data_IF_004034208822
#
_entry.id   IF_004034208822
#
_cell.length_a   1.000
_cell.length_b   1.000
_cell.length_c   1.000
_cell.angle_alpha   90.00
_cell.angle_beta   90.00
_cell.angle_gamma   90.00
#
_symmetry.space_group_name_H-M   'P 1'
#
loop_
_entity.id
_entity.type
_entity.pdbx_description
1 polymer ?
#
# COMPACT_ATOMS: atom_id res chain seq x y z
N UNK A 1 21.20 -10.69 7.05
CA UNK A 1 20.37 -10.18 7.71
C UNK A 1 18.88 -10.02 6.64
N UNK A 2 17.37 -10.51 7.44
CA UNK A 2 16.57 -10.78 6.77
C UNK A 2 15.84 -9.51 5.89
N UNK A 3 15.72 -9.37 4.88
CA UNK A 3 14.77 -7.92 4.40
C UNK A 3 13.14 -7.92 5.15
N UNK A 4 12.82 -6.78 4.72
CA UNK A 4 10.92 -7.15 4.96
C UNK A 4 10.41 -8.21 4.20
N UNK A 5 9.92 -8.96 4.99
CA UNK A 5 8.80 -10.01 3.99
C UNK A 5 7.82 -9.47 2.96
N UNK A 6 6.97 -7.95 4.03
CA UNK A 6 5.85 -7.60 3.37
C UNK A 6 6.34 -5.73 3.42
N UNK A 7 6.05 -5.54 2.48
CA UNK A 7 5.52 -3.78 2.44
C UNK A 7 4.30 -3.46 1.49
N UNK A 8 3.53 -3.32 2.53
CA UNK A 8 2.28 -2.97 2.00
C UNK A 8 2.18 -0.74 1.64
N UNK A 9 1.62 -1.00 0.74
CA UNK A 9 1.58 0.21 -0.01
C UNK A 9 0.29 1.19 0.36
N UNK A 10 0.06 2.26 1.54
CA UNK A 10 -0.84 2.44 2.43
C UNK A 10 -0.93 3.68 2.11
N UNK A 11 -2.41 4.31 1.99
CA UNK A 11 -2.66 5.99 2.26
C UNK A 11 -2.34 6.24 4.01
N UNK A 12 -1.68 7.54 3.73
CA UNK A 12 -1.62 7.79 5.31
C UNK A 12 -2.85 8.66 5.94
N UNK A 13 -4.15 7.56 6.16
CA UNK A 13 -5.11 8.07 6.12
C UNK A 13 -5.35 7.21 8.00
N UNK A 14 -6.35 7.88 8.46
CA UNK A 14 -6.79 7.00 9.82
C UNK A 14 -7.17 5.59 10.07
N UNK A 15 -7.93 5.73 8.82
CA UNK A 15 -8.51 3.98 8.73
C UNK A 15 -7.00 2.34 8.45
N UNK A 16 -6.33 2.99 8.01
CA UNK A 16 -4.68 2.73 7.52
C UNK A 16 -4.06 2.19 8.75
N UNK A 17 -3.83 3.68 9.52
CA UNK A 17 -3.06 3.64 10.53
C UNK A 17 -3.64 2.74 11.63
N UNK A 18 -5.04 2.74 11.29
CA UNK A 18 -5.61 2.34 12.73
C UNK A 18 -5.88 0.21 12.02
N UNK A 19 -5.35 0.12 11.10
CA UNK A 19 -5.55 -1.15 10.66
C UNK A 19 -3.96 -1.61 10.81
N UNK A 20 -3.09 -1.10 10.54
CA UNK A 20 -2.20 -1.49 10.84
C UNK A 20 -1.52 -1.44 12.46
N UNK A 21 -2.42 -0.49 13.22
CA UNK A 21 -2.02 -0.62 14.72
C UNK A 21 -2.72 -2.02 15.21
N UNK A 22 -3.63 -2.04 14.96
CA UNK A 22 -4.92 -3.17 14.88
C UNK A 22 -4.10 -5.08 15.04
N UNK A 23 -2.91 -4.86 13.53
CA UNK A 23 -1.96 -6.00 13.90
C UNK A 23 -1.53 -6.65 14.92
N UNK A 24 -1.72 -8.30 15.15
CA UNK A 24 -1.09 -8.84 16.14
C UNK A 24 0.93 -8.56 15.44
N UNK A 25 1.51 -8.44 17.57
CA UNK A 25 3.03 -8.09 17.39
C UNK A 25 3.37 -8.59 15.98
N UNK A 26 3.42 -9.98 16.13
CA UNK A 26 4.25 -10.63 15.58
C UNK A 26 3.74 -10.15 13.46
N UNK A 27 3.00 -10.34 13.48
CA UNK A 27 2.66 -9.92 12.14
C UNK A 27 3.05 -8.83 11.74
N UNK A 28 2.70 -7.72 12.69
CA UNK A 28 3.25 -5.84 12.28
C UNK A 28 4.72 -6.40 12.72
N UNK A 29 5.79 -7.29 13.19
CA UNK A 29 6.74 -7.00 13.16
C UNK A 29 7.57 -7.62 12.37
N UNK A 30 6.71 -7.96 10.80
CA UNK A 30 7.46 -8.85 9.91
C UNK A 30 7.00 -7.53 8.41
N UNK A 31 6.24 -6.84 9.25
CA UNK A 31 6.18 -5.71 7.98
C UNK A 31 6.80 -3.85 7.68
N UNK A 32 6.96 -3.58 6.77
CA UNK A 32 7.67 -2.30 6.56
C UNK A 32 6.38 -1.58 5.57
N UNK A 33 5.27 -0.95 6.36
CA UNK A 33 4.76 -0.17 5.07
C UNK A 33 5.08 1.33 4.32
N UNK A 34 5.29 1.00 3.12
CA UNK A 34 5.26 2.39 2.29
C UNK A 34 3.58 3.37 2.68
N UNK A 35 3.97 4.49 2.84
CA UNK A 35 3.04 5.41 3.23
C UNK A 35 2.84 6.22 2.67
N UNK A 36 1.59 6.61 1.67
CA UNK A 36 1.65 7.55 0.53
C UNK A 36 0.94 8.64 1.06
N UNK A 37 1.81 10.00 0.90
CA UNK A 37 0.91 11.22 1.49
C UNK A 37 -0.03 11.51 -0.05
N UNK A 38 -1.24 11.97 0.23
CA UNK A 38 -2.29 11.82 -0.78
C UNK A 38 -1.37 13.50 -1.05
N UNK A 39 -1.75 13.80 -2.63
CA UNK A 39 -1.80 15.36 -3.24
C UNK A 39 -2.82 16.37 -2.10
N UNK A 40 -1.10 17.40 -2.26
CA UNK A 40 -1.64 18.65 -1.67
C UNK A 40 -1.96 19.69 -2.23
N UNK A 41 -2.88 19.92 -3.21
CA UNK A 41 -2.98 21.05 -3.92
C UNK A 41 -3.43 22.21 -3.61
N UNK A 42 -3.00 23.68 -3.77
CA UNK A 42 -3.40 24.92 -3.34
C UNK A 42 -3.09 24.99 -1.50
N UNK A 43 -1.80 24.03 -0.83
CA UNK A 43 -1.58 24.20 0.43
C UNK A 43 -0.59 25.17 0.59
N UNK A 44 -0.43 26.54 0.51
CA UNK A 44 0.37 27.65 0.81
C UNK A 44 1.99 26.59 1.54
N UNK A 45 2.68 27.30 1.55
CA UNK A 45 4.05 26.63 1.85
C UNK A 45 4.18 26.87 3.72
N UNK A 46 3.62 27.68 4.12
CA UNK A 46 3.89 28.45 5.60
C UNK A 46 2.72 27.16 6.44
N UNK A 47 1.73 26.92 5.56
CA UNK A 47 0.29 25.76 6.23
C UNK A 47 1.05 24.33 6.29
N UNK A 48 2.27 24.20 5.39
CA UNK A 48 2.24 22.62 5.00
C UNK A 48 2.52 21.81 6.33
N UNK A 49 3.79 22.13 6.71
CA UNK A 49 4.19 21.29 7.94
C UNK A 49 2.96 20.92 9.26
N UNK A 50 1.86 21.80 9.20
CA UNK A 50 0.11 21.70 9.38
C UNK A 50 -0.29 20.40 9.14
N UNK A 51 -0.51 21.05 7.81
CA UNK A 51 -1.23 20.02 7.17
C UNK A 51 -0.31 18.62 6.81
N UNK A 52 0.83 18.58 6.44
CA UNK A 52 1.52 17.30 6.57
C UNK A 52 1.35 16.45 8.16
N UNK A 53 1.65 16.83 9.40
CA UNK A 53 1.42 16.54 10.75
C UNK A 53 -0.09 15.91 11.16
N UNK A 54 -0.80 16.48 10.29
CA UNK A 54 -2.51 15.42 10.45
C UNK A 54 -2.71 14.38 9.67
N UNK A 55 -1.55 14.16 8.77
CA UNK A 55 -1.53 13.16 7.70
C UNK A 55 -0.30 12.11 8.63
N UNK A 56 0.54 12.14 8.26
CA UNK A 56 2.39 11.80 9.23
C UNK A 56 2.33 11.16 10.53
N UNK A 57 1.77 12.00 11.39
CA UNK A 57 1.11 11.58 13.06
C UNK A 57 0.96 10.65 13.20
N UNK A 58 -0.48 10.18 12.94
CA UNK A 58 -0.91 9.00 13.12
C UNK A 58 -0.10 7.72 12.52
N UNK A 59 0.84 7.69 11.34
CA UNK A 59 1.04 6.92 10.52
C UNK A 59 2.44 6.45 11.06
N UNK A 60 3.42 7.33 11.44
CA UNK A 60 4.60 7.63 12.18
C UNK A 60 4.73 6.65 13.49
N UNK A 61 3.75 7.20 14.58
CA UNK A 61 3.46 6.72 15.48
C UNK A 61 3.20 5.16 15.61
N UNK A 62 2.85 4.59 14.75
CA UNK A 62 2.49 3.09 14.13
C UNK A 62 3.54 2.55 13.46
N UNK A 63 4.01 3.40 13.12
CA UNK A 63 5.43 2.60 12.38
C UNK A 63 7.28 2.31 12.75
N UNK A 64 6.74 2.00 14.08
CA UNK A 64 7.73 1.80 15.02
C UNK A 64 9.11 0.65 14.51
N UNK A 65 8.95 -0.04 13.72
CA UNK A 65 9.71 -0.88 13.12
C UNK A 65 10.32 -0.25 11.91
N UNK A 66 9.98 0.54 11.33
CA UNK A 66 10.65 1.36 10.20
C UNK A 66 9.37 1.31 8.97
N UNK A 67 9.91 2.05 7.83
CA UNK A 67 9.25 2.01 6.78
C UNK A 67 9.19 2.93 5.72
N UNK A 68 8.44 3.81 5.15
CA UNK A 68 8.75 4.89 4.15
C UNK A 68 7.77 5.25 4.01
N UNK A 69 7.89 7.35 3.58
CA UNK A 69 7.09 7.91 3.66
C UNK A 69 7.28 8.40 1.75
N UNK A 70 6.50 8.20 1.20
CA UNK A 70 6.56 8.78 -0.75
C UNK A 70 5.43 9.85 -0.40
N UNK A 71 5.91 11.12 -0.64
CA UNK A 71 4.91 12.20 -0.90
C UNK A 71 4.46 12.38 -2.38
N UNK A 72 4.49 11.96 -3.29
CA UNK A 72 3.81 12.22 -4.64
C UNK A 72 3.07 13.73 -4.29
N UNK A 73 3.64 14.63 -5.41
CA UNK A 73 2.99 15.50 -6.14
C UNK A 73 2.56 16.55 -4.80
N UNK A 74 3.93 17.18 -4.70
CA UNK A 74 4.12 18.49 -4.16
C UNK A 74 3.85 19.23 -5.85
N UNK A 75 3.24 20.95 -5.39
CA UNK A 75 3.91 21.87 -7.07
C UNK A 75 5.30 22.02 -6.44
N UNK A 76 5.93 22.37 -7.22
CA UNK A 76 7.72 22.24 -7.72
C UNK A 76 7.75 23.64 -6.31
N UNK A 77 7.01 24.92 -5.94
CA UNK A 77 6.80 25.82 -5.39
C UNK A 77 6.91 25.23 -4.04
N UNK A 78 6.24 24.27 -3.72
CA UNK A 78 6.04 23.95 -2.52
C UNK A 78 7.35 22.58 -2.12
N UNK A 79 8.26 21.82 -3.02
CA UNK A 79 9.19 21.17 -2.74
C UNK A 79 10.35 21.24 -1.34
N UNK A 80 11.15 22.44 -0.87
CA UNK A 80 11.52 22.65 0.27
C UNK A 80 10.70 22.90 1.25
N UNK A 81 9.66 23.45 1.66
CA UNK A 81 8.74 23.42 2.61
C UNK A 81 8.00 21.84 2.97
N UNK A 82 7.65 21.03 1.82
CA UNK A 82 7.29 19.49 1.99
C UNK A 82 8.63 18.93 2.68
N UNK A 83 9.72 19.30 2.22
CA UNK A 83 10.83 18.43 2.51
C UNK A 83 10.95 18.29 3.69
N UNK A 84 11.47 19.53 4.40
CA UNK A 84 11.30 20.31 5.80
C UNK A 84 10.25 19.57 6.59
N UNK A 85 9.05 19.51 6.38
CA UNK A 85 7.86 19.11 7.15
C UNK A 85 8.04 17.65 7.37
N UNK A 86 8.47 17.04 6.44
CA UNK A 86 8.60 15.53 6.57
C UNK A 86 10.12 15.18 7.07
N UNK A 87 11.01 15.98 7.36
CA UNK A 87 12.38 16.04 7.66
C UNK A 87 11.82 15.51 8.95
N UNK A 88 11.23 15.97 10.04
CA UNK A 88 11.04 15.95 11.67
C UNK A 88 10.36 14.52 11.33
N UNK A 89 10.14 13.91 10.56
CA UNK A 89 9.28 12.39 10.75
C UNK A 89 10.82 11.51 10.27
N UNK A 90 11.85 12.20 9.63
CA UNK A 90 12.93 11.19 8.93
C UNK A 90 13.81 11.02 10.07
N UNK A 91 14.24 12.29 10.93
CA UNK A 91 15.11 12.64 12.19
C UNK A 91 14.73 12.14 13.27
N UNK A 92 13.59 11.98 13.41
CA UNK A 92 12.99 11.82 14.83
C UNK A 92 12.13 10.09 14.94
N UNK A 93 11.63 10.08 13.28
CA UNK A 93 10.79 8.80 13.43
C UNK A 93 12.05 7.86 13.03
N UNK A 94 11.04 6.61 12.29
CA UNK A 94 11.66 5.41 11.66
C UNK A 94 11.55 5.29 10.18
N UNK A 95 10.92 6.53 9.53
CA UNK A 95 10.33 6.45 8.33
C UNK A 95 11.34 7.26 7.37
N UNK A 96 11.80 6.65 5.97
CA UNK A 96 12.38 7.11 5.47
C UNK A 96 12.23 7.90 3.75
N UNK A 97 12.72 9.02 3.77
CA UNK A 97 12.08 9.87 2.65
C UNK A 97 11.69 8.85 0.94
N UNK A 98 11.41 8.78 0.58
CA UNK A 98 10.83 8.12 -0.88
C UNK A 98 11.23 9.22 -2.07
N UNK A 99 11.73 9.12 -3.27
CA UNK A 99 11.99 9.51 -4.61
C UNK A 99 12.02 8.81 -5.54
N UNK A 100 11.93 9.02 -6.76
CA UNK A 100 11.98 8.31 -7.87
C UNK A 100 12.77 8.93 -9.19
N UNK A 101 13.09 8.55 -10.38
CA UNK A 101 13.53 8.46 -12.25
C UNK A 101 12.44 9.49 -12.27
N UNK A 102 11.11 9.64 -11.76
CA UNK A 102 9.98 10.41 -12.17
C UNK A 102 9.74 11.73 -11.57
N UNK A 103 10.61 12.54 -10.55
CA UNK A 103 10.53 13.28 -9.93
C UNK A 103 11.43 14.55 -10.64
N UNK A 104 11.04 15.82 -9.77
CA UNK A 104 11.92 16.94 -10.55
C UNK A 104 13.55 16.85 -9.97
N UNK A 105 14.45 16.84 -10.53
CA UNK A 105 15.92 17.25 -9.96
C UNK A 105 15.63 17.78 -8.06
N UNK A 106 14.74 19.26 -8.13
CA UNK A 106 14.28 19.45 -6.83
C UNK A 106 14.06 18.85 -5.90
N UNK A 107 13.23 17.87 -6.27
CA UNK A 107 12.32 16.78 -5.03
C UNK A 107 13.62 15.25 -4.88
N UNK A 108 14.10 15.27 -5.70
CA UNK A 108 15.25 14.39 -5.47
C UNK A 108 16.39 14.66 -4.40
N UNK A 109 16.77 15.96 -5.04
CA UNK A 109 17.77 16.60 -3.83
C UNK A 109 17.39 16.93 -2.77
N UNK A 110 15.69 16.93 -2.32
CA UNK A 110 15.47 17.50 -1.10
C UNK A 110 15.31 15.60 -0.27
N UNK A 111 15.09 15.13 -1.26
CA UNK A 111 15.06 13.47 -0.90
C UNK A 111 16.05 13.17 -0.05
N UNK A 112 17.65 13.12 -0.85
CA UNK A 112 18.92 12.58 -0.46
C UNK A 112 19.29 13.26 0.38
N UNK A 113 18.97 14.35 0.79
CA UNK A 113 19.46 15.57 1.67
C UNK A 113 18.27 15.38 3.22
N UNK A 114 17.45 15.40 2.92
CA UNK A 114 17.02 14.27 4.01
C UNK A 114 17.21 13.38 4.37
N UNK A 115 17.27 12.40 3.35
CA UNK A 115 18.45 11.36 3.98
C UNK A 115 19.59 11.55 4.38
N UNK A 116 20.42 11.90 4.17
CA UNK A 116 21.54 12.22 4.79
C UNK A 116 21.53 12.70 6.06
N UNK A 117 20.89 14.02 6.12
CA UNK A 117 20.51 14.59 7.69
C UNK A 117 19.80 13.36 8.27
N UNK A 118 18.87 12.45 7.93
CA UNK A 118 18.53 11.71 9.17
C UNK A 118 19.23 10.10 9.24
N UNK A 119 20.20 10.16 8.45
CA UNK A 119 21.13 8.61 8.48
C UNK A 119 20.65 7.37 8.58
N UNK A 120 19.39 7.42 7.58
CA UNK A 120 18.27 6.16 7.90
C UNK A 120 18.32 5.69 6.58
N UNK A 121 18.87 6.51 5.59
CA UNK A 121 18.64 5.94 3.69
C UNK A 121 17.46 6.10 3.09
N UNK A 122 17.25 6.31 2.01
CA UNK A 122 16.35 6.76 1.09
C UNK A 122 15.82 5.39 0.10
N UNK A 123 14.17 5.41 -0.23
CA UNK A 123 14.08 4.68 -0.94
C UNK A 123 13.93 5.45 -2.54
N UNK A 124 14.32 4.74 -3.28
CA UNK A 124 14.11 4.53 -5.19
C UNK A 124 12.98 3.97 -5.55
N UNK A 125 12.01 4.46 -5.52
CA UNK A 125 10.83 3.84 -6.45
C UNK A 125 10.72 4.45 -8.03
N UNK A 126 10.73 3.03 -8.48
CA UNK A 126 11.04 3.19 -10.12
C UNK A 126 9.51 2.12 -10.34
N UNK A 127 8.89 3.22 -11.46
CA UNK A 127 7.48 2.83 -11.43
C UNK A 127 7.25 2.05 -12.89
N UNK A 128 6.51 0.73 -13.06
CA UNK A 128 6.96 0.18 -14.64
C UNK A 128 5.62 -0.23 -14.92
N UNK A 129 4.70 0.44 -15.36
CA UNK A 129 3.88 -0.18 -15.51
C UNK A 129 2.91 -0.48 -16.81
N UNK A 130 4.55 -0.65 -17.63
CA UNK A 130 4.00 -1.21 -19.26
C UNK A 130 5.05 -2.18 -19.04
N UNK A 131 5.84 -1.69 -20.55
CA UNK A 131 7.38 -2.64 -21.18
C UNK A 131 8.49 -1.84 -20.55
N UNK A 132 9.57 -2.53 -19.89
CA UNK A 132 10.76 -2.22 -19.72
C UNK A 132 11.32 -1.04 -20.80
N UNK A 133 11.51 0.23 -20.34
CA UNK A 133 12.68 0.92 -20.97
C UNK A 133 13.93 1.05 -20.15
N UNK A 134 15.07 1.09 -21.17
CA UNK A 134 16.12 1.01 -20.92
C UNK A 134 16.60 2.80 -21.07
N UNK A 135 15.96 3.59 -21.33
CA UNK A 135 16.40 4.53 -20.57
C UNK A 135 15.42 5.26 -18.95
N UNK A 136 14.92 4.43 -18.52
CA UNK A 136 14.37 4.49 -17.53
C UNK A 136 15.59 4.31 -16.57
N UNK A 137 16.11 2.98 -17.14
CA UNK A 137 17.51 2.78 -16.48
C UNK A 137 18.73 3.71 -16.23
N UNK A 138 18.45 4.52 -17.28
CA UNK A 138 19.90 5.47 -17.24
C UNK A 138 19.44 6.56 -15.99
N UNK A 139 18.10 7.00 -16.53
CA UNK A 139 17.48 7.91 -15.50
C UNK A 139 17.65 7.42 -13.49
N UNK A 140 17.67 6.17 -13.62
CA UNK A 140 17.70 5.75 -12.22
C UNK A 140 19.05 5.54 -11.95
N UNK A 141 20.12 5.49 -12.65
CA UNK A 141 21.62 5.82 -12.68
C UNK A 141 21.99 6.88 -12.45
N UNK A 142 21.43 8.25 -13.08
CA UNK A 142 21.80 9.89 -12.73
C UNK A 142 20.95 10.20 -11.21
N UNK A 143 19.86 9.17 -11.30
CA UNK A 143 19.70 9.85 -9.64
C UNK A 143 20.81 9.04 -8.48
N UNK A 144 20.93 7.63 -9.11
CA UNK A 144 21.80 7.21 -7.75
C UNK A 144 23.36 7.78 -7.94
N UNK A 145 23.95 8.28 -8.91
CA UNK A 145 25.05 9.14 -8.91
C UNK A 145 25.21 10.31 -8.10
N UNK A 146 24.08 11.31 -7.70
CA UNK A 146 23.40 12.23 -7.23
C UNK A 146 23.30 11.70 -5.76
N UNK A 147 23.28 10.90 -4.99
CA UNK A 147 22.34 10.04 -4.17
C UNK A 147 23.96 9.95 -3.16
N UNK A 148 25.11 9.86 -3.40
CA UNK A 148 26.69 9.96 -2.92
C UNK A 148 26.47 8.29 -2.15
N UNK A 149 27.66 7.84 -2.24
CA UNK A 149 27.92 6.41 -1.44
C UNK A 149 27.51 6.68 0.25
N UNK A 150 27.44 7.50 0.80
CA UNK A 150 27.49 7.49 2.05
C UNK A 150 26.09 7.87 2.65
N UNK A 151 25.01 7.21 1.38
CA UNK A 151 23.30 7.05 1.71
C UNK A 151 23.01 5.36 0.96
N UNK A 152 22.13 4.88 2.08
CA UNK A 152 21.69 3.83 2.28
C UNK A 152 20.73 3.34 0.95
N UNK A 153 21.07 3.05 0.08
CA UNK A 153 19.06 2.80 -0.85
C UNK A 153 18.39 2.10 -1.05
N UNK A 154 17.45 2.30 -1.04
CA UNK A 154 16.62 0.87 -1.04
C UNK A 154 15.53 1.03 -2.65
N UNK A 155 15.68 -0.21 -3.39
CA UNK A 155 14.98 -0.67 -4.36
C UNK A 155 13.33 -0.73 -3.90
N UNK A 156 12.10 -0.07 -4.18
CA UNK A 156 10.95 -0.11 -4.65
C UNK A 156 9.99 -0.09 -5.88
N UNK A 157 10.64 -0.97 -6.63
CA UNK A 157 10.20 -1.58 -7.94
C UNK A 157 8.30 -1.83 -8.13
N UNK A 158 8.21 -0.94 -8.39
CA UNK A 158 6.17 -0.41 -8.59
C UNK A 158 5.87 -0.79 -9.73
N UNK A 159 5.00 -1.87 -10.40
CA UNK A 159 4.39 -2.51 -11.15
C UNK A 159 2.96 -1.69 -11.56
N UNK A 160 2.62 -1.14 -10.53
CA UNK A 160 1.40 0.12 -10.68
C UNK A 160 -0.03 -1.33 -10.23
N UNK A 161 -0.50 -1.08 -11.04
CA UNK A 161 -1.94 -2.10 -11.28
C UNK A 161 -1.31 -3.36 -11.85
N UNK A 162 -1.45 -4.36 -11.23
CA UNK A 162 -1.14 -5.48 -12.29
C UNK A 162 -2.49 -6.15 -12.06
N UNK A 163 -3.36 -6.65 -12.85
CA UNK A 163 -4.82 -7.56 -13.36
C UNK A 163 -4.53 -8.62 -14.23
N UNK A 164 -5.64 -9.08 -14.71
CA UNK A 164 -5.35 -9.85 -15.58
C UNK A 164 -5.56 -9.50 -17.38
N UNK A 165 -5.54 -8.31 -17.12
CA UNK A 165 -4.75 -7.83 -18.03
C UNK A 165 -3.63 -7.17 -18.79
N UNK A 166 -2.66 -8.05 -17.65
CA UNK A 166 -1.32 -7.65 -17.88
C UNK A 166 -0.77 -8.74 -17.62
N UNK A 167 -0.69 -9.98 -18.31
CA UNK A 167 -0.02 -11.18 -17.95
C UNK A 167 2.05 -11.66 -18.72
N UNK A 168 2.10 -10.01 -19.11
CA UNK A 168 3.24 -9.81 -19.58
C UNK A 168 4.14 -9.22 -17.66
N UNK A 169 3.49 -8.70 -16.78
CA UNK A 169 3.99 -8.27 -15.70
C UNK A 169 4.98 -8.63 -15.14
N UNK A 170 5.05 -10.13 -14.93
CA UNK A 170 6.38 -11.01 -14.03
C UNK A 170 8.14 -10.88 -15.06
N UNK A 171 7.66 -10.83 -16.63
CA UNK A 171 8.73 -10.75 -17.77
C UNK A 171 9.10 -9.53 -17.36
N UNK A 172 8.31 -8.25 -17.40
CA UNK A 172 8.50 -6.91 -17.47
C UNK A 172 9.32 -6.70 -16.09
N UNK A 173 9.04 -6.87 -14.58
CA UNK A 173 9.13 -6.91 -13.56
C UNK A 173 10.47 -7.72 -13.35
N UNK A 174 11.17 -8.72 -14.33
CA UNK A 174 12.68 -9.32 -14.36
C UNK A 174 13.41 -8.67 -15.17
N UNK A 175 12.86 -8.10 -16.15
CA UNK A 175 13.81 -6.88 -17.26
C UNK A 175 14.03 -5.73 -16.78
N UNK A 176 13.34 -5.18 -15.69
CA UNK A 176 13.69 -4.26 -14.65
C UNK A 176 14.63 -4.59 -13.44
N UNK A 177 14.49 -5.46 -12.98
CA UNK A 177 15.30 -6.06 -11.75
C UNK A 177 16.52 -6.85 -12.52
N UNK A 178 17.00 -7.21 -13.10
CA UNK A 178 17.78 -7.43 -14.10
C UNK A 178 18.78 -6.36 -14.08
N UNK A 179 17.93 -5.20 -15.13
CA UNK A 179 18.77 -3.95 -15.14
C UNK A 179 19.16 -2.86 -13.88
N UNK A 180 18.55 -2.97 -12.49
CA UNK A 180 18.53 -2.36 -11.59
C UNK A 180 19.24 -2.80 -10.64
N UNK A 181 19.28 -4.04 -10.50
CA UNK A 181 20.10 -4.70 -9.43
C UNK A 181 21.10 -4.63 -9.28
N UNK A 182 21.78 -4.95 -10.59
CA UNK A 182 23.46 -3.85 -10.30
C UNK A 182 23.85 -2.85 -10.30
N UNK A 183 23.16 -1.66 -10.27
CA UNK A 183 23.46 -0.21 -10.61
C UNK A 183 24.15 0.27 -8.69
N UNK A 184 23.37 -0.56 -7.77
CA UNK A 184 23.62 -0.20 -6.26
C UNK A 184 24.20 -1.32 -6.06
N UNK A 185 24.38 -1.44 -4.37
CA UNK A 185 24.52 -2.26 -3.38
C UNK A 185 23.43 -2.12 -2.52
N UNK A 186 22.16 -2.19 -2.96
CA UNK A 186 20.67 -2.31 -2.70
C UNK A 186 20.42 -2.83 -1.15
N UNK A 187 19.99 -1.82 -0.13
CA UNK A 187 19.88 -2.06 1.33
C UNK A 187 18.67 -3.18 1.55
N UNK A 188 18.02 -2.59 0.48
CA UNK A 188 16.69 -3.81 0.36
C UNK A 188 16.30 -3.63 -1.28
N UNK A 189 15.79 -4.54 -1.51
CA UNK A 189 14.97 -4.48 -2.97
C UNK A 189 13.36 -5.12 -2.86
N UNK A 190 12.27 -4.71 -3.08
CA UNK A 190 11.28 -4.72 -2.70
C UNK A 190 9.79 -4.95 -4.07
N UNK A 191 9.38 -6.05 -4.73
CA UNK A 191 8.39 -5.84 -5.81
C UNK A 191 6.92 -5.14 -5.36
N UNK A 192 6.52 -4.39 -6.16
CA UNK A 192 5.24 -3.65 -5.42
C UNK A 192 4.06 -4.08 -6.68
N UNK A 193 3.02 -4.40 -6.57
CA UNK A 193 1.93 -4.80 -7.56
C UNK A 193 0.89 -4.69 -6.83
N UNK A 194 -0.39 -3.85 -7.47
CA UNK A 194 -1.80 -3.84 -6.73
C UNK A 194 -2.54 -4.47 -7.60
N UNK A 195 -2.91 -5.77 -7.19
CA UNK A 195 -4.12 -6.49 -7.56
C UNK A 195 -5.66 -6.69 -7.24
N UNK A 196 -5.77 -5.24 -6.44
CA UNK A 196 -7.28 -4.98 -6.60
C UNK A 196 -7.64 -3.96 -7.40
N UNK A 197 -9.18 -4.85 -7.92
CA UNK A 197 -9.72 -3.60 -9.09
C UNK A 197 -10.41 -2.87 -8.85
N UNK A 198 -10.78 -1.60 -9.47
CA UNK A 198 -11.57 -0.44 -9.35
C UNK A 198 -12.96 -1.07 -9.47
N UNK A 199 -13.53 -1.27 -8.49
CA UNK A 199 -14.92 -2.01 -8.05
C UNK A 199 -15.99 -0.67 -8.32
N UNK A 200 -16.32 -1.10 -9.36
CA UNK A 200 -17.79 -0.55 -10.11
C UNK A 200 -19.79 -1.42 -9.69
N UNK A 201 -20.10 -0.42 -10.21
CA UNK A 201 -21.59 -0.88 -9.41
C UNK A 201 -22.06 -2.07 -10.17
N UNK A 202 -21.82 -2.36 -11.29
CA UNK A 202 -22.17 -3.51 -12.52
C UNK A 202 -21.45 -4.68 -11.92
N UNK A 203 -19.87 -4.77 -11.83
CA UNK A 203 -19.01 -5.37 -11.36
C UNK A 203 -20.08 -6.71 -9.89
N UNK A 204 -20.97 -5.28 -9.29
CA UNK A 204 -21.93 -5.81 -8.12
C UNK A 204 -23.28 -5.76 -8.46
N UNK A 205 -23.41 -6.00 -9.61
CA UNK A 205 -25.30 -6.21 -9.66
C UNK A 205 -25.86 -8.01 -9.04
N UNK A 206 -25.04 -8.81 -8.95
CA UNK A 206 -25.17 -9.98 -8.60
C UNK A 206 -24.72 -10.14 -6.97
N UNK A 207 -24.38 -9.09 -6.24
CA UNK A 207 -24.14 -8.45 -4.90
C UNK A 207 -22.70 -9.03 -4.26
N UNK A 208 -21.94 -9.55 -5.38
CA UNK A 208 -20.62 -10.25 -4.87
C UNK A 208 -19.62 -10.06 -6.17
N UNK A 209 -18.65 -9.78 -6.33
CA UNK A 209 -17.83 -10.42 -7.96
C UNK A 209 -16.38 -11.10 -7.02
N UNK A 210 -15.60 -11.94 -7.99
CA UNK A 210 -14.45 -12.40 -7.52
C UNK A 210 -13.25 -12.13 -8.29
N UNK A 211 -12.37 -11.74 -8.43
CA UNK A 211 -11.40 -11.25 -9.05
C UNK A 211 -10.11 -11.56 -8.60
N UNK A 212 -9.24 -11.74 -9.68
CA UNK A 212 -7.58 -13.00 -9.29
C UNK A 212 -6.79 -11.88 -9.06
N UNK A 213 -6.16 -12.86 -8.14
CA UNK A 213 -4.54 -12.40 -7.93
C UNK A 213 -3.72 -12.51 -8.55
N UNK A 214 -3.51 -11.12 -9.59
CA UNK A 214 -2.63 -11.62 -10.79
C UNK A 214 -0.89 -10.93 -10.32
N UNK A 215 -1.16 -10.44 -9.29
CA UNK A 215 -0.05 -9.43 -8.78
C UNK A 215 0.64 -10.75 -7.51
N UNK A 216 -0.15 -11.56 -7.27
CA UNK A 216 0.38 -12.70 -6.36
C UNK A 216 0.90 -13.47 -7.48
N UNK A 217 0.55 -13.89 -8.70
CA UNK A 217 1.11 -14.67 -9.39
C UNK A 217 2.36 -14.25 -10.31
N UNK A 218 1.86 -12.65 -10.20
CA UNK A 218 2.94 -12.28 -10.95
C UNK A 218 4.77 -12.16 -10.03
N UNK A 219 4.86 -12.17 -8.63
CA UNK A 219 5.47 -12.61 -7.34
C UNK A 219 5.70 -13.62 -7.57
N UNK A 220 5.38 -14.84 -7.91
CA UNK A 220 5.39 -16.06 -8.13
C UNK A 220 6.32 -16.33 -9.30
N UNK A 221 6.06 -15.92 -9.86
CA UNK A 221 6.71 -15.78 -11.24
C UNK A 221 8.33 -15.17 -11.11
N UNK A 222 8.08 -14.22 -10.78
CA UNK A 222 9.57 -13.84 -10.07
C UNK A 222 10.66 -14.37 -9.35
N UNK A 223 9.78 -14.85 -8.45
CA UNK A 223 10.32 -15.46 -7.76
C UNK A 223 10.86 -17.09 -8.22
N UNK A 224 10.45 -17.42 -9.16
CA UNK A 224 10.74 -19.13 -9.43
C UNK A 224 11.49 -18.96 -10.87
N UNK A 225 11.99 -17.99 -11.43
CA UNK A 225 12.90 -17.69 -12.42
C UNK A 225 14.02 -18.06 -11.98
N UNK A 226 14.59 -18.31 -10.90
CA UNK A 226 15.85 -18.80 -10.48
C UNK A 226 17.32 -17.47 -10.05
N UNK A 227 16.60 -16.68 -10.03
CA UNK A 227 17.83 -15.14 -10.30
C UNK A 227 18.61 -14.81 -8.81
N UNK A 228 19.47 -14.68 -8.45
CA UNK A 228 20.27 -14.54 -7.52
C UNK A 228 20.09 -13.23 -6.42
N UNK A 229 19.32 -12.39 -6.94
CA UNK A 229 18.86 -11.62 -5.93
C UNK A 229 17.38 -12.38 -5.93
N UNK A 230 16.69 -12.85 -6.20
CA UNK A 230 15.10 -13.63 -6.01
C UNK A 230 15.12 -13.75 -4.04
N UNK A 231 16.20 -15.06 -3.37
CA UNK A 231 16.08 -14.87 -1.85
C UNK A 231 15.81 -13.24 -1.29
N UNK A 232 16.36 -12.44 -1.64
CA UNK A 232 16.33 -10.64 -1.15
C UNK A 232 15.59 -9.72 -1.48
N UNK A 233 14.71 -10.57 -2.06
CA UNK A 233 13.63 -9.50 -2.74
C UNK A 233 12.49 -9.65 -1.95
N UNK A 234 11.95 -8.33 -1.31
CA UNK A 234 10.40 -8.42 -0.44
C UNK A 234 9.51 -8.60 -1.91
N UNK A 235 8.45 -8.83 -0.59
CA UNK A 235 6.87 -8.70 -1.89
C UNK A 235 6.14 -7.65 -0.90
N UNK A 236 5.37 -6.62 -2.18
CA UNK A 236 4.47 -5.51 -2.11
C UNK A 236 3.33 -5.54 -2.50
N UNK A 237 2.18 -5.12 -2.16
CA UNK A 237 1.11 -4.56 -2.76
C UNK A 237 0.68 -3.41 -2.15
N UNK A 238 -0.53 -3.52 -3.14
CA UNK A 238 -1.47 -1.80 -2.40
C UNK A 238 -2.95 -2.35 -1.03
N UNK A 239 -2.78 -3.12 -0.73
CA UNK A 239 -3.85 -3.62 -0.25
C UNK A 239 -5.18 -3.85 -0.80
N UNK A 240 -6.18 -3.60 0.00
CA UNK A 240 -7.24 -3.87 -0.44
C UNK A 240 -8.10 -2.84 -1.13
N UNK A 241 -7.21 -1.95 -1.93
CA UNK A 241 -7.27 -0.87 -2.81
C UNK A 241 -6.75 -0.53 -3.58
N UNK A 242 -7.33 -0.45 -5.07
CA UNK A 242 -6.33 0.38 -6.43
C UNK A 242 -5.46 0.97 -6.50
N UNK A 243 -4.36 0.82 -7.02
CA UNK A 243 -3.26 1.96 -6.67
C UNK A 243 -3.77 3.82 -7.24
N UNK A 244 -4.83 3.53 -7.67
CA UNK A 244 -5.36 4.87 -8.21
C UNK A 244 -6.31 5.48 -6.77
N UNK A 245 -6.38 4.65 -6.14
CA UNK A 245 -6.67 5.33 -4.63
C UNK A 245 -5.98 5.92 -3.44
N UNK A 246 -4.68 5.55 -3.78
CA UNK A 246 -3.62 6.14 -3.31
C UNK A 246 -3.44 7.58 -3.98
N UNK A 247 -3.68 7.94 -5.05
CA UNK A 247 -3.32 9.18 -5.92
C UNK A 247 -4.45 10.36 -5.66
N UNK A 248 -5.63 9.35 -5.37
CA UNK A 248 -6.65 10.50 -5.00
C UNK A 248 -6.31 11.73 -3.57
N UNK A 249 -6.77 13.26 -4.33
CA UNK A 249 -6.40 14.12 -3.64
C UNK A 249 -7.94 14.17 -3.28
N UNK A 250 -7.28 14.65 -1.57
CA UNK A 250 -8.87 14.80 -0.62
C UNK A 250 -9.83 15.55 -1.77
N UNK A 251 -10.66 15.37 -1.46
CA UNK A 251 -11.98 16.28 -2.07
C UNK A 251 -12.85 17.08 -0.97
N UNK A 252 -12.51 18.44 -0.59
CA UNK A 252 -13.07 19.06 0.66
C UNK A 252 -14.33 19.67 0.19
N UNK A 253 -15.82 19.35 0.12
CA UNK A 253 -16.73 19.45 -0.14
C UNK A 253 -17.71 18.65 -1.09
N UNK A 254 -16.93 16.89 -0.89
CA UNK A 254 -17.64 16.09 -1.69
C UNK A 254 -18.41 15.98 -0.73
N UNK A 255 -19.87 15.81 -0.55
CA UNK A 255 -20.70 15.47 0.19
C UNK A 255 -21.31 14.19 -0.21
N UNK A 256 -21.73 12.83 0.27
CA UNK A 256 -22.04 11.65 0.09
C UNK A 256 -20.80 10.97 -0.83
N UNK A 257 -21.16 9.52 -0.10
CA UNK A 257 -20.43 8.45 -1.48
C UNK A 257 -21.72 8.21 -1.88
N UNK A 258 -21.30 6.89 -3.07
CA UNK A 258 -22.73 6.10 -3.24
C UNK A 258 -23.61 5.27 -2.52
N UNK A 259 -24.50 4.93 -2.43
CA UNK A 259 -25.24 4.55 -1.46
C UNK A 259 -24.86 3.32 -1.01
N UNK A 260 -24.14 2.73 -1.48
CA UNK A 260 -23.32 1.41 -1.50
C UNK A 260 -22.01 1.15 -1.35
N UNK A 261 -21.31 0.22 -0.59
CA UNK A 261 -19.86 0.04 -0.61
C UNK A 261 -19.78 -1.37 -0.44
N UNK A 262 -18.06 -2.23 0.03
CA UNK A 262 -17.92 -3.20 -0.52
C UNK A 262 -17.13 -3.96 0.70
N UNK A 263 -17.59 -4.85 1.28
CA UNK A 263 -16.43 -6.02 2.23
C UNK A 263 -15.72 -6.58 1.29
N UNK A 264 -14.71 -6.92 1.81
CA UNK A 264 -12.94 -7.70 1.17
C UNK A 264 -12.84 -8.48 1.72
N UNK A 265 -12.76 -9.48 1.01
CA UNK A 265 -11.36 -10.81 1.95
C UNK A 265 -11.07 -11.09 0.31
N UNK A 266 -9.06 -11.33 0.99
CA UNK A 266 -8.06 -12.24 0.28
C UNK A 266 -8.42 -13.25 0.53
N UNK A 267 -8.73 -14.20 -0.49
CA UNK A 267 -8.33 -15.59 -0.40
C UNK A 267 -6.51 -16.05 -1.07
N UNK A 268 -6.35 -17.31 -1.69
CA UNK A 268 -5.28 -17.96 -1.86
C UNK A 268 -5.05 -17.01 -3.38
N UNK A 269 -6.22 -17.13 -4.11
CA UNK A 269 -5.97 -16.74 -5.68
C UNK A 269 -7.16 -15.86 -6.32
N UNK A 270 -7.82 -15.35 -5.18
CA UNK A 270 -8.67 -13.90 -5.75
C UNK A 270 -8.94 -13.11 -4.27
N UNK A 271 -9.08 -12.00 -4.65
CA UNK A 271 -9.98 -11.08 -4.07
C UNK A 271 -11.47 -11.56 -4.18
N UNK A 272 -12.32 -11.60 -3.00
CA UNK A 272 -13.94 -11.52 -3.05
C UNK A 272 -14.29 -9.90 -2.46
N UNK A 273 -15.30 -9.43 -3.06
CA UNK A 273 -16.33 -8.23 -3.02
C UNK A 273 -17.84 -8.65 -2.59
N UNK A 274 -17.93 -8.00 -1.74
CA UNK A 274 -19.41 -8.28 -1.32
C UNK A 274 -19.75 -6.92 -1.61
N UNK A 275 -20.67 -6.70 -1.93
CA UNK A 275 -21.56 -5.31 -1.93
C UNK A 275 -22.40 -4.65 -0.74
N UNK A 276 -22.42 -3.93 -0.21
CA UNK A 276 -22.93 -3.27 1.16
C UNK A 276 -23.76 -2.06 0.90
N UNK A 277 -24.38 -1.53 1.60
CA UNK A 277 -25.41 -0.35 1.79
C UNK A 277 -24.48 1.10 3.03
N UNK A 278 -24.53 2.21 2.26
CA UNK A 278 -24.34 2.90 3.14
C UNK A 278 -25.33 3.37 4.13
N UNK A 279 -26.54 3.44 3.51
CA UNK A 279 -27.46 4.07 4.68
C UNK A 279 -29.05 3.36 3.70
N UNK A 280 -30.24 3.32 4.60
CA UNK A 280 -31.48 2.84 4.11
C UNK A 280 -31.49 2.09 5.12
N UNK A 281 -33.51 1.50 5.14
CA UNK A 281 -33.82 0.94 6.31
C UNK A 281 -33.42 -0.38 6.20
N UNK A 282 -32.83 -1.07 5.09
CA UNK A 282 -32.59 -2.65 4.77
C UNK A 282 -30.67 -2.70 5.51
N UNK A 283 -30.17 -1.38 5.54
CA UNK A 283 -28.82 -1.74 5.48
C UNK A 283 -28.21 -2.58 6.72
N UNK A 284 -28.85 -2.60 7.87
CA UNK A 284 -28.11 -3.66 8.91
C UNK A 284 -28.04 -5.32 8.40
N UNK A 285 -29.66 -5.58 7.74
CA UNK A 285 -29.70 -6.80 7.16
C UNK A 285 -28.91 -6.98 5.97
N UNK A 286 -28.55 -5.87 5.05
CA UNK A 286 -28.12 -6.48 3.59
C UNK A 286 -26.35 -6.79 4.02
N UNK A 287 -25.50 -5.80 5.28
CA UNK A 287 -24.32 -5.85 5.38
C UNK A 287 -23.87 -7.23 6.33
N UNK A 288 -25.04 -6.92 7.14
CA UNK A 288 -25.07 -8.97 7.58
C UNK A 288 -24.79 -9.94 6.92
N UNK A 289 -25.64 -9.77 6.14
CA UNK A 289 -25.41 -11.09 4.87
C UNK A 289 -24.42 -10.94 4.01
N UNK A 290 -23.82 -9.80 3.42
CA UNK A 290 -22.28 -9.61 2.73
C UNK A 290 -21.49 -10.07 3.47
N UNK A 291 -21.51 -10.04 4.93
CA UNK A 291 -20.49 -10.43 6.12
C UNK A 291 -20.51 -11.96 5.86
N UNK A 292 -21.91 -12.51 6.09
CA UNK A 292 -22.27 -13.82 5.94
C UNK A 292 -21.49 -14.69 4.81
N UNK A 293 -21.98 -14.43 3.57
CA UNK A 293 -21.58 -14.70 2.16
C UNK A 293 -20.22 -14.72 2.59
N UNK A 294 -19.28 -14.00 3.09
CA UNK A 294 -17.12 -14.01 2.94
C UNK A 294 -17.34 -15.24 4.46
N UNK A 295 -17.89 -15.50 5.42
CA UNK A 295 -17.74 -16.28 6.56
C UNK A 295 -18.41 -17.87 5.60
N UNK A 296 -19.19 -17.63 5.35
CA UNK A 296 -19.49 -18.94 4.28
C UNK A 296 -18.40 -20.06 3.24
N UNK A 297 -17.39 -18.63 2.96
CA UNK A 297 -16.41 -19.52 1.94
C UNK A 297 -15.91 -20.46 2.59
N UNK A 298 -15.37 -21.81 1.44
CA UNK A 298 -14.58 -22.67 2.07
C UNK A 298 -13.24 -22.21 2.74
N UNK A 299 -12.66 -20.84 1.70
CA UNK A 299 -11.56 -20.14 1.88
C UNK A 299 -11.51 -19.27 3.08
N UNK A 300 -12.38 -19.23 4.02
CA UNK A 300 -12.65 -18.27 4.98
C UNK A 300 -12.09 -18.63 6.11
N UNK A 301 -10.58 -18.18 6.85
CA UNK A 301 -9.71 -19.02 8.06
C UNK A 301 -10.21 -19.01 9.13
N UNK A 302 -11.51 -18.49 9.70
CA UNK A 302 -12.14 -18.36 10.54
C UNK A 302 -11.85 -17.17 11.82
N UNK A 303 -12.08 -16.91 12.68
CA UNK A 303 -12.07 -15.36 13.63
C UNK A 303 -10.62 -15.75 14.34
N UNK A 304 -10.09 -16.82 14.32
CA UNK A 304 -8.79 -16.83 15.08
C UNK A 304 -7.68 -16.49 14.20
N UNK A 305 -7.83 -16.51 12.87
CA UNK A 305 -6.89 -16.31 11.44
C UNK A 305 -6.54 -14.30 12.10
N UNK A 306 -6.94 -13.87 12.85
CA UNK A 306 -6.70 -12.46 12.78
C UNK A 306 -8.22 -11.37 13.32
N UNK A 307 -7.97 -10.08 13.21
CA UNK A 307 -8.85 -9.25 13.75
C UNK A 307 -9.91 -8.72 12.92
N UNK A 308 -9.16 -8.46 11.52
CA UNK A 308 -10.57 -8.86 10.14
C UNK A 308 -11.45 -9.80 10.07
N UNK A 309 -10.42 -11.18 10.44
CA UNK A 309 -11.25 -12.04 10.25
C UNK A 309 -12.76 -12.22 11.80
N UNK A 310 -12.40 -12.35 12.81
CA UNK A 310 -13.14 -12.04 13.71
C UNK A 310 -14.13 -10.55 13.98
N UNK A 311 -13.66 -9.31 13.10
CA UNK A 311 -15.02 -8.67 12.72
C UNK A 311 -15.81 -9.08 11.84
N UNK A 312 -15.50 -9.63 10.92
CA UNK A 312 -16.45 -10.40 9.57
C UNK A 312 -17.31 -11.16 10.32
N UNK A 313 -16.90 -12.31 11.38
CA UNK A 313 -17.40 -13.01 11.88
C UNK A 313 -18.78 -12.53 12.91
N UNK A 314 -18.34 -11.83 13.80
CA UNK A 314 -18.79 -10.64 14.54
C UNK A 314 -19.94 -9.85 13.87
N UNK A 315 -19.92 -9.34 12.43
CA UNK A 315 -20.51 -8.84 11.68
C UNK A 315 -21.76 -9.73 11.34
N UNK A 316 -21.52 -10.91 10.67
CA UNK A 316 -22.37 -11.76 10.02
C UNK A 316 -23.16 -12.05 11.22
N UNK A 317 -22.40 -12.25 12.63
CA UNK A 317 -23.67 -13.42 13.68
C UNK A 317 -24.18 -12.79 14.47
N UNK A 318 -24.04 -11.12 14.25
CA UNK A 318 -24.75 -9.91 15.26
C UNK A 318 -26.62 -10.07 14.84
N UNK A 319 -27.34 -9.25 15.27
CA UNK A 319 -28.59 -9.07 15.37
C UNK A 319 -29.26 -8.55 14.12
N UNK A 320 -29.81 -8.69 13.06
CA UNK A 320 -30.53 -8.50 12.06
C UNK A 320 -31.43 -6.77 12.51
N UNK A 321 -31.57 -6.19 13.38
CA UNK A 321 -32.25 -4.93 13.93
C UNK A 321 -31.21 -3.99 14.55
N UNK A 322 -30.09 -4.44 14.89
CA UNK A 322 -29.30 -3.67 15.39
C UNK A 322 -28.06 -3.46 14.94
N UNK A 323 -27.67 -1.91 14.78
CA UNK A 323 -26.33 -1.51 14.01
C UNK A 323 -24.97 -1.30 14.13
N UNK A 324 -25.37 -1.78 15.49
CA UNK A 324 -23.43 -2.49 16.56
C UNK A 324 -22.82 -3.88 15.78
N UNK A 325 -21.55 -3.30 15.22
CA UNK A 325 -21.08 -4.05 14.77
C UNK A 325 -20.90 -4.39 12.64
N UNK A 326 -21.86 -3.42 12.53
CA UNK A 326 -22.32 -3.83 10.83
C UNK A 326 -20.76 -2.71 10.64
N UNK A 327 -20.42 -1.70 11.08
CA UNK A 327 -19.27 -1.17 10.49
C UNK A 327 -19.79 0.16 9.10
N UNK A 328 -19.31 1.47 9.17
CA UNK A 328 -19.43 2.17 7.95
C UNK A 328 -18.47 1.60 7.04
N UNK A 329 -18.24 2.76 5.99
CA UNK A 329 -16.87 2.85 4.86
C UNK A 329 -15.79 2.82 5.33
N UNK A 330 -14.88 3.52 6.71
CA UNK A 330 -14.40 3.57 7.21
C UNK A 330 -13.66 1.76 8.03
N UNK A 331 -14.76 1.29 8.45
CA UNK A 331 -14.50 -0.11 9.34
C UNK A 331 -14.46 -1.09 8.15
N UNK A 332 -15.21 -1.08 7.47
CA UNK A 332 -14.86 -2.13 6.33
C UNK A 332 -13.35 -1.60 5.38
N UNK A 333 -12.86 -1.14 5.27
CA UNK A 333 -11.49 -0.90 4.62
C UNK A 333 -10.62 -0.94 5.82
N UNK A 334 -11.08 -0.84 7.17
CA UNK A 334 -10.32 -1.16 8.06
C UNK A 334 -10.07 -2.64 8.86
N UNK A 335 -11.08 -3.70 8.32
CA UNK A 335 -11.45 -4.69 8.23
C UNK A 335 -10.49 -5.66 6.94
N UNK A 336 -11.12 -5.35 6.26
CA UNK A 336 -10.07 -5.61 4.74
C UNK A 336 -8.68 -5.77 4.97
N UNK A 337 -8.04 -4.56 4.87
CA UNK A 337 -6.82 -4.09 5.68
C UNK A 337 -6.28 -5.21 6.54
N UNK A 338 -7.03 -5.36 7.80
CA UNK A 338 -6.28 -6.10 8.86
C UNK A 338 -6.38 -7.69 8.47
N UNK A 339 -7.01 -8.61 7.58
CA UNK A 339 -7.17 -9.65 7.18
C UNK A 339 -6.69 -9.92 5.88
N UNK A 340 -6.12 -8.87 5.37
CA UNK A 340 -5.28 -9.43 4.08
C UNK A 340 -3.52 -9.22 4.33
N UNK A 341 -3.20 -8.27 5.49
CA UNK A 341 -2.03 -8.15 5.72
C UNK A 341 -2.07 -8.97 6.80
N UNK A 342 -2.68 -9.65 7.27
CA UNK A 342 -2.67 -10.59 8.38
C UNK A 342 -1.96 -12.08 7.35
N UNK A 343 -3.31 -11.91 6.11
CA UNK A 343 -2.80 -13.36 5.54
C UNK A 343 -1.60 -13.21 4.20
N UNK A 344 -1.79 -11.89 4.08
CA UNK A 344 -0.16 -11.75 3.01
C UNK A 344 1.19 -12.35 4.07
N UNK A 345 1.39 -11.82 5.16
CA UNK A 345 2.38 -11.99 5.95
C UNK A 345 2.55 -13.62 6.23
N UNK A 346 1.57 -14.50 6.53
CA UNK A 346 1.52 -16.04 6.61
C UNK A 346 1.79 -16.72 5.58
N UNK A 347 1.36 -15.94 4.76
CA UNK A 347 1.65 -16.63 3.42
C UNK A 347 3.00 -16.56 2.52
N UNK A 348 3.62 -15.89 2.86
CA UNK A 348 5.11 -15.36 2.24
C UNK A 348 6.02 -16.51 3.12
N UNK A 349 7.13 -16.39 2.21
CA UNK A 349 8.10 -17.88 2.92
C UNK A 349 8.74 -17.18 4.26
N UNK A 350 8.88 -17.92 5.40
CA UNK A 350 9.67 -17.46 6.46
C UNK A 350 8.46 -16.55 7.35
N UNK A 351 7.42 -16.43 7.02
CA UNK A 351 6.61 -16.10 7.90
C UNK A 351 5.86 -17.37 9.46
#
# INVERSE_FOLDING_TARGET
MSGPLYVPVLPTKPHAAGAFRGLWPDVRAAIRPLWNLPPLPGVAPETLATVVGKYVDPVSAVSRHGGWIDAPFGEDAQTAALADALAVYCEWGRLRPVTGPERTEAQQAAAVETARRCLRGLGVRVRVTGEWDGGLGEEVRGLLAGTGPEVAVDLLLDMGAVLDDRPDAGKEALRALDALMPLAVWRSATLLGGGFPRVSADMLEEGACEESRAEWRMWHEVRAAGRAYAPLLGYGDYGVQPPSALAQAPAPGRKGGPPWGVLRYTTDSSYVVVRTLTRGPDRIAVNRAAARRITELPEFRGARAGQGEEWLRDCANGPLSVSEGVGGPTEWLRAGNLQHMTYVVRSLPGG
#
